data_IF_956821370090
#
_entry.id   IF_956821370090
#
_cell.length_a   1.000
_cell.length_b   1.000
_cell.length_c   1.000
_cell.angle_alpha   90.00
_cell.angle_beta   90.00
_cell.angle_gamma   90.00
#
_symmetry.space_group_name_H-M   'P 1'
#
loop_
_entity.id
_entity.type
_entity.pdbx_description
1 polymer ?
#
# COMPACT_ATOMS: atom_id res chain seq x y z
N UNK A 1 -6.58 4.05 11.70
CA UNK A 1 -5.92 3.07 10.86
C UNK A 1 -6.64 2.97 10.29
N UNK A 2 -8.07 2.81 10.04
CA UNK A 2 -9.36 2.20 8.55
C UNK A 2 -8.59 2.89 7.37
N UNK A 3 -8.55 4.69 7.51
CA UNK A 3 -7.92 5.19 6.26
C UNK A 3 -6.50 4.77 6.01
N UNK A 4 -5.94 4.58 6.30
CA UNK A 4 -4.48 3.93 5.94
C UNK A 4 -4.70 2.63 5.14
N UNK A 5 -5.33 1.75 5.73
CA UNK A 5 -5.83 0.16 5.20
C UNK A 5 -6.94 0.55 3.67
N UNK A 6 -7.59 1.67 3.87
CA UNK A 6 -8.69 1.62 3.02
C UNK A 6 -8.38 2.51 1.60
N UNK A 7 -7.36 3.47 2.11
CA UNK A 7 -6.64 4.10 0.55
C UNK A 7 -5.25 3.47 0.36
N UNK A 8 -4.74 2.50 0.62
CA UNK A 8 -3.79 1.07 0.18
C UNK A 8 -4.63 0.40 -0.58
N UNK A 9 -5.94 0.11 -0.31
CA UNK A 9 -6.65 -1.01 -0.81
C UNK A 9 -7.22 -0.63 -2.24
N UNK A 10 -7.64 0.78 -1.86
CA UNK A 10 -8.51 1.37 -3.08
C UNK A 10 -6.89 1.73 -4.19
N UNK A 11 -6.32 2.17 -4.27
CA UNK A 11 -4.89 2.38 -5.02
C UNK A 11 -4.09 1.41 -5.26
N UNK A 12 -4.72 0.07 -4.62
CA UNK A 12 -4.32 -0.98 -5.31
C UNK A 12 -4.62 -2.04 -6.32
N UNK A 13 -3.89 -2.03 -7.75
CA UNK A 13 -4.29 -2.51 -8.70
C UNK A 13 -5.26 -4.13 -8.75
N UNK A 14 -4.45 -4.74 -7.70
CA UNK A 14 -5.10 -6.04 -7.54
C UNK A 14 -5.47 -6.17 -6.00
N UNK A 15 -6.12 -7.17 -5.29
CA UNK A 15 -6.49 -7.43 -3.96
C UNK A 15 -4.54 -7.95 -3.04
N UNK A 16 -4.68 -7.14 -2.38
CA UNK A 16 -3.48 -7.52 -1.55
C UNK A 16 -3.61 -8.61 -0.47
N UNK A 17 -2.31 -9.00 -0.25
CA UNK A 17 -2.86 -10.37 0.80
C UNK A 17 -2.01 -9.58 2.30
N UNK A 18 -2.67 -10.27 3.80
CA UNK A 18 -3.14 -9.17 4.79
C UNK A 18 -1.41 -8.92 5.30
N UNK A 19 -0.34 -9.56 4.89
CA UNK A 19 1.21 -9.07 5.20
C UNK A 19 1.09 -8.07 4.37
N UNK A 20 1.50 -7.78 3.09
CA UNK A 20 1.57 -7.26 2.05
C UNK A 20 0.64 -5.64 2.45
N UNK A 21 -0.50 -5.82 2.49
CA UNK A 21 -1.35 -5.22 2.93
C UNK A 21 -0.71 -4.01 4.24
N UNK A 22 -0.13 -5.01 5.75
CA UNK A 22 0.45 -4.37 6.68
C UNK A 22 1.62 -3.84 6.32
N UNK A 23 2.62 -4.26 5.53
CA UNK A 23 3.56 -3.05 5.34
C UNK A 23 3.50 -2.09 4.38
N UNK A 24 2.55 -2.14 3.27
CA UNK A 24 1.99 -1.15 2.51
C UNK A 24 1.65 0.15 2.77
N UNK A 25 0.40 -0.37 3.53
CA UNK A 25 -0.35 0.48 4.35
C UNK A 25 0.01 1.65 5.72
N UNK A 26 1.37 1.98 5.53
CA UNK A 26 1.93 2.58 6.32
C UNK A 26 1.46 2.64 7.88
N UNK A 27 0.68 1.91 8.26
CA UNK A 27 0.17 1.85 10.07
C UNK A 27 2.00 1.87 10.52
N UNK A 28 2.09 1.72 11.65
CA UNK A 28 3.00 1.75 12.59
C UNK A 28 4.19 0.50 12.54
N UNK A 29 5.57 0.59 13.11
CA UNK A 29 5.46 -1.01 12.99
C UNK A 29 5.25 -1.44 13.98
N UNK A 30 4.69 -1.72 15.11
CA UNK A 30 4.04 -2.20 15.77
C UNK A 30 3.10 -3.14 15.41
N UNK A 31 2.00 -2.60 14.41
CA UNK A 31 1.11 -3.34 13.85
C UNK A 31 1.48 -4.00 12.50
N UNK A 32 2.04 -2.93 11.32
CA UNK A 32 2.49 -3.94 10.46
C UNK A 32 2.67 -5.23 10.20
N UNK A 33 3.64 -5.74 11.34
CA UNK A 33 3.66 -7.07 11.26
C UNK A 33 2.74 -8.26 11.55
N UNK A 34 1.44 -8.06 12.19
CA UNK A 34 0.49 -8.77 12.68
C UNK A 34 -0.31 -8.78 12.16
N UNK A 35 -0.75 -10.17 11.39
CA UNK A 35 -1.94 -10.25 10.40
C UNK A 35 -3.15 -10.08 11.47
N UNK A 36 -2.77 -10.33 12.54
CA UNK A 36 -4.00 -10.46 13.71
C UNK A 36 -4.78 -8.91 14.02
N UNK A 37 -3.78 -8.08 13.93
CA UNK A 37 -3.82 -6.85 14.80
C UNK A 37 -4.17 -6.18 13.03
N UNK A 38 -4.27 -6.40 11.73
CA UNK A 38 -4.77 -5.70 10.15
C UNK A 38 -6.30 -6.22 10.19
N UNK A 39 -6.08 -7.99 10.63
CA UNK A 39 -7.53 -8.43 10.77
C UNK A 39 -8.48 -7.85 11.60
N UNK A 40 -8.26 -7.51 12.55
CA UNK A 40 -9.15 -6.31 13.49
C UNK A 40 -9.47 -5.20 12.87
N UNK A 41 -8.33 -4.49 12.43
CA UNK A 41 -8.41 -3.58 11.69
C UNK A 41 -9.52 -3.20 10.51
N UNK A 42 -9.08 -4.32 9.57
CA UNK A 42 -10.54 -4.44 8.24
C UNK A 42 -11.42 -4.85 8.91
N UNK A 43 -11.83 -5.83 9.97
CA UNK A 43 -13.18 -5.78 10.60
C UNK A 43 -13.74 -4.61 10.93
N UNK A 44 -12.65 -3.64 11.57
CA UNK A 44 -13.68 -2.63 12.34
C UNK A 44 -13.81 -1.66 10.89
N UNK A 45 -13.30 -1.36 9.52
CA UNK A 45 -13.71 -0.97 8.55
C UNK A 45 -14.57 -1.59 7.69
N UNK A 46 -15.22 -2.16 8.18
CA UNK A 46 -16.69 -3.48 7.46
C UNK A 46 -17.48 -2.62 6.95
N UNK A 47 -17.66 -1.60 7.24
CA UNK A 47 -18.83 -0.95 6.74
C UNK A 47 -18.13 0.12 5.51
N UNK A 48 -17.09 0.27 5.49
CA UNK A 48 -16.34 0.96 3.99
C UNK A 48 -16.03 -0.24 2.90
N UNK A 49 -15.91 -1.33 3.00
CA UNK A 49 -15.54 -2.27 2.18
C UNK A 49 -17.05 -3.20 1.94
N UNK A 50 -17.98 -2.79 2.05
CA UNK A 50 -19.10 -3.33 1.54
C UNK A 50 -19.84 -2.07 0.37
N UNK A 51 -18.98 -1.30 0.23
CA UNK A 51 -19.45 0.03 -0.35
C UNK A 51 -19.00 -0.78 -2.35
N UNK A 52 -19.75 -1.29 -2.68
CA UNK A 52 -18.91 -1.83 -4.37
C UNK A 52 -20.67 -1.59 -5.06
N UNK A 53 -21.83 -1.18 -4.93
CA UNK A 53 -23.05 -1.16 -5.62
C UNK A 53 -23.82 0.35 -5.69
N UNK A 54 -23.22 0.84 -4.69
CA UNK A 54 -24.69 2.32 -4.50
C UNK A 54 -23.26 3.52 -4.65
N UNK A 55 -21.94 3.85 -4.85
CA UNK A 55 -22.14 5.05 -4.42
C UNK A 55 -22.28 6.30 -4.92
N UNK A 56 -22.73 7.15 -5.16
CA UNK A 56 -23.22 8.43 -6.09
C UNK A 56 -21.44 8.93 -6.37
N UNK A 57 -21.74 9.34 -7.13
CA UNK A 57 -20.04 10.31 -7.55
C UNK A 57 -20.06 11.55 -6.48
N UNK A 58 -21.37 11.66 -6.11
CA UNK A 58 -20.77 12.63 -4.57
C UNK A 58 -20.19 11.64 -3.63
N UNK A 59 -20.64 10.76 -3.56
CA UNK A 59 -20.20 9.93 -2.38
C UNK A 59 -19.03 9.66 -2.42
N UNK A 60 -18.30 9.26 -3.59
CA UNK A 60 -17.10 8.99 -4.07
C UNK A 60 -15.97 10.38 -4.21
N UNK A 61 -16.48 11.47 -4.56
CA UNK A 61 -15.69 12.52 -4.57
C UNK A 61 -15.65 12.54 -2.69
N UNK A 62 -16.49 12.73 -2.34
CA UNK A 62 -16.01 12.44 -0.72
C UNK A 62 -14.97 12.05 0.20
N UNK A 63 -15.59 10.51 -0.60
CA UNK A 63 -14.51 9.50 0.04
C UNK A 63 -13.15 9.24 -0.29
N UNK A 64 -13.11 9.79 -1.63
CA UNK A 64 -11.61 9.93 -1.92
C UNK A 64 -11.27 11.74 -1.51
N UNK A 65 -11.66 12.40 -1.04
CA UNK A 65 -10.99 13.25 -0.57
C UNK A 65 -10.61 13.06 1.21
N UNK A 66 -11.19 12.73 1.50
CA UNK A 66 -11.53 11.40 3.02
C UNK A 66 -10.27 10.71 2.84
N UNK A 67 -9.84 9.62 1.89
CA UNK A 67 -8.95 8.94 1.62
C UNK A 67 -7.33 9.21 1.17
N UNK A 68 -7.42 10.39 0.75
CA UNK A 68 -6.81 10.76 -0.96
C UNK A 68 -6.65 12.78 -0.01
N UNK A 69 -6.63 13.15 1.12
CA UNK A 69 -5.98 14.40 1.64
C UNK A 69 -5.08 14.91 0.60
N UNK A 70 -4.15 14.20 0.05
CA UNK A 70 -2.93 14.88 -0.45
C UNK A 70 -3.54 14.30 -2.41
N UNK A 71 -4.45 13.71 -2.58
CA UNK A 71 -4.83 13.23 -4.08
C UNK A 71 -4.27 12.09 -4.42
N UNK A 72 -4.65 11.24 -5.07
CA UNK A 72 -4.75 9.72 -5.34
C UNK A 72 -3.26 9.41 -5.92
N UNK A 73 -2.42 10.48 -6.25
CA UNK A 73 -1.25 10.13 -7.20
C UNK A 73 -0.37 10.59 -5.76
N UNK A 74 -0.54 11.60 -5.18
CA UNK A 74 0.28 11.11 -3.75
C UNK A 74 0.30 9.64 -3.14
N UNK A 75 -1.22 9.08 -2.90
CA UNK A 75 -1.24 8.18 -2.39
C UNK A 75 -0.57 6.90 -3.16
N UNK A 76 -0.78 7.01 -4.41
CA UNK A 76 0.06 5.63 -5.57
C UNK A 76 1.75 6.22 -5.48
N UNK A 77 2.13 6.97 -5.18
CA UNK A 77 4.00 7.49 -5.17
C UNK A 77 4.19 7.41 -3.45
N UNK A 78 3.36 7.01 -2.07
CA UNK A 78 3.59 6.73 -0.99
C UNK A 78 3.70 5.10 -1.08
N UNK A 79 2.73 4.71 -2.27
CA UNK A 79 2.21 3.08 -2.09
C UNK A 79 3.81 2.54 -2.54
N UNK A 80 4.17 3.38 -4.09
CA UNK A 80 5.44 2.87 -4.73
C UNK A 80 6.76 2.64 -3.75
N UNK A 81 6.84 3.63 -3.04
CA UNK A 81 8.17 4.34 -2.05
C UNK A 81 8.11 3.14 -1.13
N UNK A 82 6.75 2.75 -0.30
CA UNK A 82 6.95 1.56 1.05
C UNK A 82 6.94 0.18 0.09
N UNK A 83 6.59 0.11 -0.99
CA UNK A 83 6.85 -1.09 -1.86
C UNK A 83 8.41 -1.42 -1.92
N UNK A 84 9.05 -0.08 -2.98
CA UNK A 84 10.54 -0.41 -2.75
C UNK A 84 11.12 -0.60 -1.68
N UNK A 85 10.98 0.29 -1.00
CA UNK A 85 11.60 -0.10 0.72
C UNK A 85 11.67 -1.19 1.19
N UNK A 86 10.29 -1.80 0.91
CA UNK A 86 10.22 -3.24 1.59
C UNK A 86 11.25 -4.09 0.63
N UNK A 87 11.14 -4.10 -0.61
CA UNK A 87 12.15 -4.58 -1.48
C UNK A 87 13.49 -4.71 -1.67
N UNK A 88 13.99 -3.41 -1.16
CA UNK A 88 15.22 -2.91 -0.70
C UNK A 88 15.81 -3.89 0.35
N UNK A 89 14.93 -4.42 1.27
CA UNK A 89 15.67 -4.52 2.52
C UNK A 89 15.94 -6.05 2.16
N UNK A 90 15.25 -6.53 1.39
CA UNK A 90 15.42 -8.25 1.23
C UNK A 90 16.35 -8.68 -0.39
N UNK A 91 15.67 -7.95 -1.51
CA UNK A 91 16.45 -8.11 -2.61
C UNK A 91 17.94 -6.86 -2.55
N UNK A 92 18.81 -7.71 -3.38
CA UNK A 92 19.88 -6.77 -3.60
C UNK A 92 20.18 -6.67 -4.60
N UNK A 93 20.79 -5.66 -5.72
CA UNK A 93 20.54 -5.31 -7.12
C UNK A 93 22.07 -6.09 -7.65
N UNK A 94 23.02 -6.10 -7.31
CA UNK A 94 24.38 -7.06 -7.48
C UNK A 94 24.46 -8.20 -6.88
N UNK A 95 23.64 -9.46 -6.61
CA UNK A 95 23.44 -10.57 -6.13
C UNK A 95 24.90 -11.35 -6.10
N UNK A 96 26.12 -11.07 -7.10
CA UNK A 96 26.55 -11.75 -6.86
C UNK A 96 28.53 -10.69 -6.85
N UNK A 97 27.50 -9.31 -6.17
CA UNK A 97 28.54 -8.40 -6.19
C UNK A 97 29.66 -7.47 -6.92
N UNK A 98 29.04 -7.97 -8.42
CA UNK A 98 30.34 -8.12 -9.92
C UNK A 98 30.55 -6.54 -9.80
N UNK A 99 30.41 -5.85 -9.09
CA UNK A 99 30.45 -4.19 -9.30
C UNK A 99 30.79 -3.80 -10.67
N UNK A 100 29.87 -4.06 -11.12
CA UNK A 100 29.60 -3.32 -12.79
C UNK A 100 30.58 -3.51 -13.83
N UNK A 101 30.37 -5.19 -14.03
CA UNK A 101 31.49 -5.44 -15.39
C UNK A 101 30.57 -5.04 -16.87
N UNK A 102 30.13 -3.24 -16.88
CA UNK A 102 30.45 -2.57 -18.06
C UNK A 102 32.11 -3.14 -18.61
N UNK A 103 32.06 -4.17 -19.46
CA UNK A 103 32.92 -4.13 -20.60
C UNK A 103 32.47 -2.73 -21.44
N UNK A 104 33.79 -1.78 -21.49
CA UNK A 104 33.60 -0.84 -22.82
C UNK A 104 33.47 -1.83 -23.95
N UNK A 105 32.40 -2.00 -24.70
CA UNK A 105 32.10 -2.37 -26.15
C UNK A 105 32.95 -1.51 -27.32
N UNK A 106 34.54 -2.00 -27.61
CA UNK A 106 35.45 -0.90 -27.93
C UNK A 106 34.23 -1.27 -29.56
#
# INVERSE_FOLDING_TARGET
>A
MCRHILSTVIVAYRPLRLEELGQLSGLPSSIQGSTDYISKIISMCGSFLTIRDNVSAKDFLFLSLFLFPSGITHQHHALFSRSLGALLETLQRDIYNLSNLGFPID
#
